data_IF_826784302729
#
_entry.id   IF_826784302729
#
_cell.length_a   1.000
_cell.length_b   1.000
_cell.length_c   1.000
_cell.angle_alpha   90.00
_cell.angle_beta   90.00
_cell.angle_gamma   90.00
#
_symmetry.space_group_name_H-M   'P 1'
#
loop_
_entity.id
_entity.type
_entity.pdbx_description
1 polymer ?
#
# COMPACT_ATOMS: atom_id res chain seq x y z
N UNK A 1 -17.80 11.98 14.70
CA UNK A 1 -16.64 11.32 14.90
C UNK A 1 -16.58 11.09 16.67
N UNK A 2 -14.99 11.19 16.63
CA UNK A 2 -14.71 11.14 18.25
C UNK A 2 -15.14 12.37 18.97
N UNK A 3 -14.78 13.28 18.07
CA UNK A 3 -15.41 15.17 18.64
C UNK A 3 -17.00 15.14 18.41
N UNK A 4 -17.61 14.23 17.80
CA UNK A 4 -19.14 14.61 17.53
C UNK A 4 -20.38 14.78 18.89
N UNK A 5 -21.08 15.43 19.16
CA UNK A 5 -21.65 15.42 20.32
C UNK A 5 -23.17 14.75 20.00
N UNK A 6 -23.63 14.80 18.73
CA UNK A 6 -25.32 14.51 18.14
C UNK A 6 -24.90 13.01 18.19
N UNK A 7 -25.22 12.06 18.59
CA UNK A 7 -25.25 10.83 19.32
C UNK A 7 -25.41 9.76 17.83
N UNK A 8 -26.59 10.04 17.28
CA UNK A 8 -27.12 9.44 15.80
C UNK A 8 -25.84 9.56 15.03
N UNK A 9 -25.18 10.97 14.94
CA UNK A 9 -23.84 10.92 14.07
C UNK A 9 -22.79 10.90 14.00
N UNK A 10 -22.29 11.03 15.82
CA UNK A 10 -21.25 10.05 15.95
C UNK A 10 -21.36 8.77 15.62
N UNK A 11 -22.56 7.79 16.03
CA UNK A 11 -22.81 6.49 15.89
C UNK A 11 -22.32 5.73 13.83
N UNK A 12 -23.14 6.83 13.37
CA UNK A 12 -22.78 6.16 11.88
C UNK A 12 -21.67 6.61 11.38
N UNK A 13 -20.80 7.61 11.76
CA UNK A 13 -19.26 8.46 11.62
C UNK A 13 -18.34 7.22 12.11
N UNK A 14 -18.78 6.38 13.62
CA UNK A 14 -18.13 5.33 13.90
C UNK A 14 -17.89 4.11 12.76
N UNK A 15 -19.33 3.89 12.94
CA UNK A 15 -19.71 2.68 11.68
C UNK A 15 -18.74 2.56 10.46
N UNK A 16 -18.86 3.95 9.90
CA UNK A 16 -18.45 4.54 8.74
C UNK A 16 -16.65 4.04 8.66
N UNK A 17 -16.24 4.45 10.10
CA UNK A 17 -15.22 4.70 10.21
C UNK A 17 -14.08 2.96 10.43
N UNK A 18 -15.60 2.24 11.23
CA UNK A 18 -14.74 0.85 11.07
C UNK A 18 -14.96 0.43 9.59
N UNK A 19 -15.84 0.70 8.95
CA UNK A 19 -16.32 -0.43 7.23
C UNK A 19 -14.87 0.06 6.65
N UNK A 20 -14.32 1.77 6.59
CA UNK A 20 -13.17 2.08 6.04
C UNK A 20 -11.65 1.19 6.70
N UNK A 21 -11.81 0.82 7.87
CA UNK A 21 -10.65 0.12 8.27
C UNK A 21 -10.51 -1.71 7.47
N UNK A 22 -11.59 -2.20 6.91
CA UNK A 22 -11.81 -3.04 5.91
C UNK A 22 -11.45 -2.71 4.71
N UNK A 23 -11.97 -1.78 3.88
CA UNK A 23 -11.25 -1.15 3.01
C UNK A 23 -9.66 -1.44 2.46
N UNK A 24 -9.10 -0.76 3.45
CA UNK A 24 -7.85 -0.38 4.00
C UNK A 24 -6.85 -2.14 3.69
N UNK A 25 -7.82 -2.99 4.33
CA UNK A 25 -7.45 -4.07 4.55
C UNK A 25 -7.59 -5.16 3.48
N UNK A 26 -8.65 -4.79 2.23
CA UNK A 26 -8.76 -4.98 1.31
C UNK A 26 -7.87 -4.84 0.27
N UNK A 27 -7.30 -3.35 0.24
CA UNK A 27 -6.81 -2.73 -0.66
C UNK A 27 -5.15 -3.31 -0.64
N UNK A 28 -4.79 -3.34 0.41
CA UNK A 28 -3.37 -3.74 1.19
C UNK A 28 -3.18 -4.96 0.52
N UNK A 29 -4.12 -6.12 0.72
CA UNK A 29 -4.14 -7.57 0.07
C UNK A 29 -4.14 -7.60 -1.39
N UNK A 30 -5.26 -6.63 -1.90
CA UNK A 30 -4.67 -6.71 -3.50
C UNK A 30 -3.15 -6.26 -4.18
N UNK A 31 -2.82 -5.11 -2.96
CA UNK A 31 -0.90 -4.83 -3.70
C UNK A 31 -0.24 -5.63 -3.12
N UNK A 32 -0.25 -6.39 -2.20
CA UNK A 32 0.49 -8.24 -1.86
C UNK A 32 0.48 -8.18 -2.84
N UNK A 33 -0.33 -8.97 -3.36
CA UNK A 33 -1.23 -10.13 -4.34
C UNK A 33 -0.37 -9.84 -5.87
N UNK A 34 -0.61 -8.43 -6.13
CA UNK A 34 0.24 -8.34 -7.00
C UNK A 34 1.77 -8.20 -7.49
N UNK A 35 2.65 -7.77 -5.79
CA UNK A 35 3.68 -7.97 -6.19
C UNK A 35 4.15 -9.17 -5.71
N UNK A 36 3.57 -10.27 -5.50
CA UNK A 36 3.66 -11.17 -5.88
C UNK A 36 4.68 -11.74 -6.21
N UNK A 37 4.21 -11.81 -7.77
CA UNK A 37 4.87 -12.23 -9.13
C UNK A 37 6.54 -11.89 -9.22
N UNK A 38 6.94 -10.45 -8.79
CA UNK A 38 8.05 -9.76 -8.62
C UNK A 38 9.03 -9.72 -7.56
N UNK A 39 8.19 -10.47 -6.67
CA UNK A 39 9.10 -11.19 -5.41
C UNK A 39 10.07 -12.74 -5.91
N UNK A 40 8.85 -13.23 -6.66
CA UNK A 40 9.90 -14.58 -7.39
C UNK A 40 10.56 -14.54 -8.11
N UNK A 41 10.32 -13.31 -8.51
CA UNK A 41 11.30 -12.85 -9.98
C UNK A 41 12.60 -12.98 -9.04
N UNK A 42 13.00 -11.70 -8.04
CA UNK A 42 13.44 -11.05 -7.68
C UNK A 42 14.23 -12.09 -6.62
N UNK A 43 13.91 -12.91 -5.86
CA UNK A 43 14.18 -13.93 -4.81
C UNK A 43 14.95 -15.51 -6.25
N UNK A 44 14.41 -15.61 -7.16
CA UNK A 44 15.13 -16.39 -7.99
C UNK A 44 16.66 -16.20 -8.65
N UNK A 45 17.09 -14.62 -8.29
CA UNK A 45 18.13 -14.50 -9.09
C UNK A 45 18.20 -14.15 -10.44
N UNK A 46 16.75 -14.66 -11.55
CA UNK A 46 16.79 -14.40 -12.80
C UNK A 46 16.83 -13.37 -13.02
N UNK A 47 16.86 -11.89 -12.35
CA UNK A 47 17.17 -10.60 -13.39
C UNK A 47 18.65 -10.38 -13.42
N UNK A 48 19.18 -10.05 -14.31
CA UNK A 48 20.39 -8.96 -14.63
C UNK A 48 20.72 -8.26 -13.88
N UNK A 49 21.78 -8.02 -13.03
CA UNK A 49 21.52 -5.94 -12.45
C UNK A 49 20.99 -5.09 -12.98
N UNK A 50 21.60 -4.92 -14.56
CA UNK A 50 20.75 -4.13 -15.52
C UNK A 50 19.09 -3.84 -15.68
N UNK A 51 18.36 -5.16 -16.08
CA UNK A 51 17.00 -4.86 -15.61
C UNK A 51 16.10 -4.75 -14.25
N UNK A 52 17.25 -4.72 -13.31
CA UNK A 52 16.46 -4.69 -12.01
C UNK A 52 16.35 -3.27 -12.36
N UNK A 53 17.83 -2.68 -12.32
CA UNK A 53 17.83 -1.22 -12.07
C UNK A 53 16.93 -0.10 -13.57
N UNK A 54 16.23 -0.94 -14.67
CA UNK A 54 15.59 -0.69 -15.31
C UNK A 54 14.23 -0.53 -14.83
N UNK A 55 13.90 -1.89 -14.15
CA UNK A 55 12.52 -2.15 -13.57
C UNK A 55 12.41 -0.81 -12.49
N UNK A 56 13.40 -0.73 -11.63
CA UNK A 56 13.47 0.14 -11.01
C UNK A 56 12.90 1.99 -11.09
N UNK A 57 13.74 1.94 -12.31
CA UNK A 57 13.67 3.21 -13.13
C UNK A 57 12.21 3.65 -14.35
N UNK A 58 11.58 2.67 -14.23
CA UNK A 58 11.11 2.75 -15.66
C UNK A 58 9.66 2.96 -15.16
N UNK A 59 8.50 2.56 -14.25
CA UNK A 59 7.76 3.08 -13.97
C UNK A 59 7.26 1.88 -12.63
N UNK A 60 6.80 2.48 -11.80
CA UNK A 60 5.46 1.94 -10.45
C UNK A 60 6.16 1.62 -9.68
N UNK A 61 5.53 2.11 -8.37
CA UNK A 61 5.70 1.69 -7.16
C UNK A 61 6.20 0.27 -6.43
N UNK A 62 5.90 -0.98 -7.53
CA UNK A 62 6.34 -2.51 -7.36
C UNK A 62 7.58 -2.65 -7.27
N UNK A 63 8.66 -2.01 -7.56
CA UNK A 63 9.83 -2.39 -7.94
C UNK A 63 10.61 -1.55 -5.92
N UNK A 64 10.00 -0.21 -5.96
CA UNK A 64 10.68 0.63 -4.51
C UNK A 64 10.17 -0.25 -3.51
N UNK A 65 8.57 -1.07 -3.74
CA UNK A 65 7.81 -1.57 -2.82
C UNK A 65 8.58 -3.06 -2.30
N UNK A 66 9.16 -3.71 -3.63
CA UNK A 66 9.61 -4.79 -3.55
C UNK A 66 11.44 -4.94 -2.61
N UNK A 67 11.62 -4.20 -2.69
CA UNK A 67 12.78 -3.68 -1.98
C UNK A 67 12.86 -2.96 -0.94
N UNK A 68 12.18 -2.03 -0.67
CA UNK A 68 11.89 -0.68 0.43
C UNK A 68 10.92 -1.89 1.65
N UNK A 69 9.72 -2.98 1.22
CA UNK A 69 8.89 -3.24 2.25
C UNK A 69 8.72 -4.81 1.60
N UNK A 70 9.69 -6.01 1.20
CA UNK A 70 9.85 -6.86 0.93
C UNK A 70 8.52 -7.04 0.07
N UNK A 71 7.85 -6.18 -0.74
CA UNK A 71 6.19 -6.45 -2.41
C UNK A 71 5.00 -6.45 -0.69
N UNK A 72 5.48 -5.90 0.41
CA UNK A 72 4.43 -5.63 1.21
C UNK A 72 3.64 -4.18 0.96
N UNK A 73 2.37 -3.94 0.86
CA UNK A 73 1.87 -2.90 1.10
C UNK A 73 2.52 -1.85 1.67
N UNK A 74 2.62 -0.43 0.88
CA UNK A 74 3.10 1.08 1.84
C UNK A 74 2.43 1.88 2.22
N UNK A 75 2.10 2.42 3.19
CA UNK A 75 1.38 3.40 3.71
C UNK A 75 2.00 4.86 2.63
N UNK A 76 2.27 4.57 1.44
CA UNK A 76 2.66 5.84 0.44
C UNK A 76 1.35 6.11 -0.54
N UNK A 77 1.67 7.19 -0.94
CA UNK A 77 0.81 7.32 -2.56
C UNK A 77 1.78 6.76 -3.62
N UNK A 78 1.16 7.00 -4.69
CA UNK A 78 1.79 6.61 -6.25
C UNK A 78 3.24 6.61 -6.59
N UNK A 79 3.28 8.32 -6.08
CA UNK A 79 4.75 8.68 -5.77
C UNK A 79 5.50 8.24 -5.24
N UNK A 80 5.18 7.76 -3.76
CA UNK A 80 5.98 7.14 -2.77
C UNK A 80 6.40 8.20 -1.35
N UNK A 81 4.89 9.47 -1.84
CA UNK A 81 5.19 10.20 -0.92
C UNK A 81 4.17 9.47 0.98
N UNK A 82 5.15 9.67 1.59
CA UNK A 82 4.29 9.09 2.83
C UNK A 82 2.95 9.28 3.64
N UNK A 83 1.75 8.83 3.78
CA UNK A 83 0.76 8.95 4.19
C UNK A 83 1.08 9.52 5.91
N UNK A 84 0.51 11.03 5.96
CA UNK A 84 0.30 11.94 7.01
C UNK A 84 -0.80 12.12 7.42
N UNK A 85 -1.05 12.51 9.28
CA UNK A 85 -2.11 12.77 9.76
C UNK A 85 -2.90 14.21 9.30
N UNK A 86 -2.10 14.90 8.01
CA UNK A 86 -2.65 16.11 7.31
C UNK A 86 -3.62 16.30 6.43
N UNK A 87 -3.90 15.13 5.96
CA UNK A 87 -4.90 14.63 5.49
C UNK A 87 -6.14 14.03 5.66
#
# INVERSE_FOLDING_TARGET
GLGEDDVGRKDMLLDIATEELSHLEVVGSIVTMLNKGLKAQLAEGQMKEAELYLMVGASGTTAKESILFGGAPALCDSAGVPWTAAY
#
